data_IF_284130568239
#
_entry.id   IF_284130568239
#
_cell.length_a   1.000
_cell.length_b   1.000
_cell.length_c   1.000
_cell.angle_alpha   90.00
_cell.angle_beta   90.00
_cell.angle_gamma   90.00
#
_symmetry.space_group_name_H-M   'P 1'
#
loop_
_entity.id
_entity.type
_entity.pdbx_description
1 polymer ?
#
# COMPACT_ATOMS: atom_id res chain seq x y z
N UNK A 1 3.14 22.37 24.83
CA UNK A 1 3.18 21.32 23.96
C UNK A 1 4.57 20.72 24.11
N UNK A 2 5.32 20.56 25.30
CA UNK A 2 6.35 19.85 25.07
C UNK A 2 6.30 18.74 26.34
N UNK A 3 5.14 18.38 27.03
CA UNK A 3 5.03 18.17 27.78
C UNK A 3 4.90 16.47 27.33
N UNK A 4 3.95 16.37 26.40
CA UNK A 4 3.19 15.17 25.68
C UNK A 4 4.37 14.06 25.41
N UNK A 5 5.85 14.62 24.94
CA UNK A 5 6.99 14.37 24.89
C UNK A 5 7.62 13.19 25.92
N UNK A 6 7.27 13.45 27.17
CA UNK A 6 8.16 13.43 28.51
C UNK A 6 7.12 12.59 29.18
N UNK A 7 6.01 11.53 28.46
CA UNK A 7 5.54 10.47 29.22
C UNK A 7 5.66 9.07 28.92
N UNK A 8 6.78 8.94 27.94
CA UNK A 8 6.59 7.58 27.34
C UNK A 8 8.04 7.44 28.09
N UNK A 9 8.33 7.49 29.71
CA UNK A 9 9.50 6.71 30.03
C UNK A 9 8.76 4.92 30.01
N UNK A 10 9.60 4.59 29.03
CA UNK A 10 9.48 2.84 29.43
C UNK A 10 9.52 2.64 30.47
N UNK A 11 8.51 2.14 31.44
CA UNK A 11 8.30 1.05 32.26
C UNK A 11 8.42 -0.26 31.77
N UNK A 12 9.41 -0.95 32.17
CA UNK A 12 9.94 -2.57 31.98
C UNK A 12 8.61 -3.01 32.55
N UNK A 13 7.60 -4.04 32.34
CA UNK A 13 7.32 -4.54 32.33
C UNK A 13 5.89 -4.65 32.30
N UNK A 14 5.21 -4.96 31.00
CA UNK A 14 4.07 -5.54 30.80
C UNK A 14 4.30 -5.61 28.88
N UNK A 15 4.36 -7.09 28.87
CA UNK A 15 4.08 -7.21 26.96
C UNK A 15 2.38 -7.06 27.31
N UNK A 16 2.53 -6.57 25.93
CA UNK A 16 1.14 -7.02 25.71
C UNK A 16 -0.19 -5.81 24.78
N UNK A 17 0.24 -4.37 25.54
CA UNK A 17 -0.12 -3.41 24.55
C UNK A 17 0.47 -2.94 23.03
N UNK A 18 0.35 -3.65 21.73
CA UNK A 18 0.93 -3.00 20.74
C UNK A 18 0.30 -1.53 20.57
N UNK A 19 1.60 -0.77 20.83
CA UNK A 19 0.73 0.46 20.90
C UNK A 19 0.30 1.02 18.91
N UNK A 20 -1.16 1.72 19.26
CA UNK A 20 -1.49 1.95 17.92
C UNK A 20 -1.70 3.61 17.44
N UNK A 21 -1.60 3.57 15.68
CA UNK A 21 -1.67 4.69 15.52
C UNK A 21 -2.89 4.56 14.44
N UNK A 22 -3.30 5.99 13.78
CA UNK A 22 -4.50 5.73 13.10
C UNK A 22 -4.21 5.57 11.63
N UNK A 23 -4.52 4.81 11.00
CA UNK A 23 -4.15 4.62 9.26
C UNK A 23 -5.44 5.29 8.75
N UNK A 24 -5.18 5.93 7.85
CA UNK A 24 -6.51 6.61 6.66
C UNK A 24 -5.86 6.22 5.28
N UNK A 25 -6.45 5.41 4.66
CA UNK A 25 -6.43 5.11 3.15
C UNK A 25 -7.07 5.84 1.88
N UNK A 26 -6.78 6.74 1.56
CA UNK A 26 -7.71 7.08 0.34
C UNK A 26 -7.67 6.35 -0.75
N UNK A 27 -7.98 6.26 -1.75
CA UNK A 27 -7.92 6.20 -2.98
C UNK A 27 -8.49 7.07 -3.96
N UNK A 28 -8.25 6.94 -5.40
CA UNK A 28 -8.80 7.75 -6.21
C UNK A 28 -10.52 8.09 -6.25
N UNK A 29 -11.03 6.53 -6.36
CA UNK A 29 -12.31 6.14 -6.06
C UNK A 29 -13.30 6.56 -4.77
N UNK A 30 -12.06 6.94 -3.89
CA UNK A 30 -12.60 7.48 -2.63
C UNK A 30 -11.78 7.08 -1.62
N UNK A 31 -12.69 7.29 -0.22
CA UNK A 31 -12.09 6.61 1.11
C UNK A 31 -12.00 4.69 0.85
N UNK A 32 -11.11 4.62 1.29
CA UNK A 32 -10.73 3.05 1.09
C UNK A 32 -10.65 2.53 2.70
N UNK A 33 -10.57 3.09 3.95
CA UNK A 33 -10.06 2.44 5.09
C UNK A 33 -9.85 3.61 6.03
N UNK A 34 -10.32 3.53 7.29
CA UNK A 34 -10.38 4.48 8.17
C UNK A 34 -10.35 3.87 9.54
N UNK A 35 -9.29 3.90 10.58
CA UNK A 35 -9.19 3.02 11.45
C UNK A 35 -7.95 2.91 12.52
N UNK A 36 -7.73 2.12 13.60
CA UNK A 36 -6.84 2.06 14.33
C UNK A 36 -6.04 0.81 13.70
N UNK A 37 -4.64 1.11 13.83
CA UNK A 37 -3.54 0.02 12.84
C UNK A 37 -2.63 -0.24 13.84
N UNK A 38 -2.37 -1.23 14.29
CA UNK A 38 -0.68 -1.81 14.62
C UNK A 38 0.42 -1.90 14.22
N UNK A 39 0.50 -2.26 13.37
CA UNK A 39 2.06 -1.91 11.90
C UNK A 39 1.14 -2.02 10.73
N UNK A 40 2.15 -1.25 9.75
CA UNK A 40 1.94 -1.14 8.36
C UNK A 40 3.14 -1.47 7.27
N UNK A 41 3.29 -1.91 6.32
CA UNK A 41 4.21 -2.35 5.29
C UNK A 41 3.89 -1.65 4.13
N UNK A 42 4.78 -0.61 3.75
CA UNK A 42 4.52 0.09 2.53
C UNK A 42 5.10 -0.48 1.30
N UNK A 43 5.05 -0.24 -0.02
CA UNK A 43 5.45 -0.90 -1.42
C UNK A 43 6.15 0.43 -1.77
N UNK A 44 7.48 0.30 -2.07
CA UNK A 44 8.48 1.27 -1.81
C UNK A 44 9.34 1.35 -3.17
N UNK A 45 10.00 1.99 -4.17
CA UNK A 45 10.68 1.60 -5.45
C UNK A 45 12.32 0.45 -4.54
N UNK A 46 12.24 1.05 -3.16
CA UNK A 46 13.82 0.28 -2.70
C UNK A 46 13.03 -1.16 -2.43
N UNK A 47 11.78 -1.60 -2.03
CA UNK A 47 11.72 -2.33 -1.30
C UNK A 47 10.29 -2.38 -0.78
N UNK A 48 10.33 -2.93 0.72
CA UNK A 48 8.70 -2.71 1.88
C UNK A 48 9.36 -2.29 2.80
N UNK A 49 9.06 -0.77 3.16
CA UNK A 49 9.18 -0.09 4.20
C UNK A 49 7.65 -0.15 5.27
N UNK A 50 8.23 -0.67 6.48
CA UNK A 50 7.90 -1.19 7.69
C UNK A 50 6.82 -0.15 8.56
N UNK A 51 5.83 0.66 8.68
CA UNK A 51 5.63 1.61 9.78
C UNK A 51 5.00 0.83 10.63
N UNK A 52 5.38 1.63 12.24
CA UNK A 52 5.02 0.81 13.63
C UNK A 52 4.21 2.58 14.24
N UNK A 53 3.73 2.75 15.47
CA UNK A 53 3.46 3.50 16.43
C UNK A 53 4.57 4.52 16.90
N UNK A 54 5.04 5.57 16.62
CA UNK A 54 5.74 6.26 17.24
C UNK A 54 6.86 6.60 15.98
N UNK A 55 6.51 6.19 15.01
CA UNK A 55 7.04 6.35 13.90
C UNK A 55 7.74 8.21 13.66
N UNK A 56 9.21 8.06 12.98
CA UNK A 56 9.54 9.34 12.83
C UNK A 56 8.53 10.21 11.46
N UNK A 57 8.37 11.06 11.58
CA UNK A 57 7.56 12.04 10.78
C UNK A 57 7.95 12.16 9.39
N UNK A 58 7.96 11.43 8.17
CA UNK A 58 8.46 11.00 7.14
C UNK A 58 7.24 11.26 5.98
N UNK A 59 7.52 11.35 4.61
CA UNK A 59 6.67 11.35 3.60
C UNK A 59 7.67 10.36 2.51
N UNK A 60 6.64 9.69 2.37
CA UNK A 60 7.47 8.18 1.77
C UNK A 60 6.65 8.26 0.50
N UNK A 61 7.34 7.91 -1.28
CA UNK A 61 6.91 7.70 -2.16
C UNK A 61 6.58 5.97 -1.93
N UNK A 62 5.32 5.80 -2.67
CA UNK A 62 4.69 4.88 -3.01
C UNK A 62 4.78 4.28 -4.59
N UNK A 63 5.29 2.68 -4.46
CA UNK A 63 5.28 2.19 -6.17
C UNK A 63 4.07 1.60 -6.04
N UNK A 64 3.64 0.63 -7.28
CA UNK A 64 2.24 -0.06 -6.81
C UNK A 64 2.31 -1.67 -6.45
N UNK A 65 1.88 -2.13 -5.71
CA UNK A 65 2.71 -3.46 -4.99
C UNK A 65 1.73 -3.45 -3.76
N UNK A 66 1.56 -5.01 -2.96
CA UNK A 66 0.86 -5.48 -1.75
C UNK A 66 1.19 -4.39 -0.85
N UNK A 67 0.40 -3.75 -0.09
CA UNK A 67 0.43 -3.15 1.32
C UNK A 67 -0.23 -4.20 2.39
N UNK A 68 0.64 -4.36 3.22
CA UNK A 68 0.27 -5.10 4.53
C UNK A 68 -0.40 -4.09 6.03
N UNK A 69 -1.54 -4.12 6.31
CA UNK A 69 -1.21 -3.79 7.73
C UNK A 69 -2.74 -4.63 9.04
N UNK A 70 -2.34 -4.36 10.03
CA UNK A 70 -2.70 -5.18 10.78
C UNK A 70 -3.68 -4.40 11.51
N UNK A 71 -4.82 -5.32 12.03
CA UNK A 71 -5.87 -4.64 12.66
C UNK A 71 -6.51 -5.48 13.47
N UNK A 72 -6.25 -5.46 14.88
CA UNK A 72 -6.75 -6.29 15.78
C UNK A 72 -6.44 -7.92 15.83
N UNK A 73 -5.00 -7.86 15.10
CA UNK A 73 -3.77 -8.95 15.15
C UNK A 73 -4.26 -9.34 13.90
N UNK A 74 -5.53 -9.28 13.30
CA UNK A 74 -5.23 -9.52 11.57
C UNK A 74 -4.32 -8.67 10.49
N UNK A 75 -3.71 -9.37 10.08
CA UNK A 75 -3.03 -8.74 9.05
C UNK A 75 -4.07 -8.98 7.84
N UNK A 76 -4.26 -7.70 7.15
CA UNK A 76 -4.98 -7.13 5.82
C UNK A 76 -3.95 -7.06 4.46
N UNK A 77 -4.00 -7.67 3.38
CA UNK A 77 -3.70 -7.12 2.19
C UNK A 77 -4.70 -6.16 1.09
N UNK A 78 -3.66 -5.66 0.94
CA UNK A 78 -4.64 -4.41 0.09
C UNK A 78 -3.62 -4.05 -1.32
N UNK A 79 -3.80 -5.17 -2.49
CA UNK A 79 -3.29 -4.18 -3.82
C UNK A 79 -3.28 -2.45 -4.24
N UNK A 80 -2.09 -2.00 -3.61
CA UNK A 80 -2.37 -0.17 -3.67
C UNK A 80 -1.81 0.43 -4.96
N UNK A 81 -1.91 1.03 -5.79
CA UNK A 81 -1.19 2.22 -7.09
C UNK A 81 -0.20 2.71 -6.65
N UNK A 82 0.63 3.64 -7.37
CA UNK A 82 1.60 4.46 -6.96
C UNK A 82 0.58 5.92 -6.37
N UNK A 83 1.49 6.13 -5.17
CA UNK A 83 0.80 7.37 -4.33
C UNK A 83 2.16 7.55 -3.45
N UNK A 84 1.73 8.42 -2.44
CA UNK A 84 2.49 9.00 -1.04
C UNK A 84 1.81 8.31 -0.13
N UNK A 85 2.56 8.76 1.26
CA UNK A 85 2.01 7.79 2.55
C UNK A 85 2.64 9.59 3.47
N UNK A 86 2.19 10.02 4.01
CA UNK A 86 2.29 10.69 5.44
C UNK A 86 2.27 10.10 6.50
N UNK A 87 3.50 9.73 6.37
CA UNK A 87 3.84 9.02 8.22
C UNK A 87 3.75 9.87 9.16
N UNK A 88 3.73 9.75 10.68
CA UNK A 88 3.52 10.75 11.75
C UNK A 88 3.80 9.94 13.11
N UNK A 89 4.10 10.03 13.81
CA UNK A 89 4.03 9.23 15.46
C UNK A 89 2.38 8.58 15.81
N UNK A 90 1.33 9.78 15.13
CA UNK A 90 0.10 9.31 15.75
C UNK A 90 -0.48 8.57 14.86
N UNK A 91 -0.51 8.90 13.42
CA UNK A 91 -1.47 8.47 12.20
C UNK A 91 -0.26 8.13 10.89
N UNK A 92 -1.08 7.99 10.18
CA UNK A 92 -0.46 7.85 8.65
C UNK A 92 -1.68 7.86 7.73
N UNK A 93 -1.73 8.73 6.88
CA UNK A 93 -2.41 8.75 5.56
C UNK A 93 -1.78 8.33 4.59
N UNK A 94 -2.50 7.34 3.91
CA UNK A 94 -2.07 7.06 2.39
C UNK A 94 -2.90 7.75 0.97
N UNK A 95 -2.57 8.09 0.67
CA UNK A 95 -2.97 8.68 -1.17
C UNK A 95 -2.18 7.94 -2.22
N UNK A 96 -3.23 6.91 -2.71
CA UNK A 96 -3.11 6.49 -3.98
C UNK A 96 -3.77 6.13 -4.58
N UNK A 97 -3.50 5.80 -6.20
CA UNK A 97 -3.88 5.81 -7.80
C UNK A 97 -5.19 4.99 -7.55
N UNK A 98 -5.12 4.09 -6.62
CA UNK A 98 -5.91 3.03 -6.66
C UNK A 98 -5.50 1.70 -4.93
N UNK A 99 -7.02 1.29 -4.46
CA UNK A 99 -6.46 0.47 -3.63
C UNK A 99 -7.69 -0.69 -4.11
N UNK A 100 -7.33 -1.91 -4.05
CA UNK A 100 -7.71 -2.78 -4.32
C UNK A 100 -7.76 -3.71 -3.08
N UNK A 101 -8.78 -4.78 -2.79
CA UNK A 101 -8.55 -6.17 -1.92
C UNK A 101 -8.54 -7.13 -3.33
N UNK A 102 -7.25 -8.10 -2.74
CA UNK A 102 -6.78 -9.25 -3.68
C UNK A 102 -8.15 -10.24 -4.02
N UNK A 103 -9.23 -10.36 -3.28
CA UNK A 103 -10.19 -10.94 -3.68
C UNK A 103 -11.14 -10.70 -4.75
N UNK A 104 -11.22 -9.29 -4.51
CA UNK A 104 -12.41 -8.63 -5.37
C UNK A 104 -11.58 -8.02 -6.72
N UNK A 105 -10.37 -8.82 -7.22
CA UNK A 105 -9.38 -8.45 -8.17
C UNK A 105 -9.63 -9.92 -9.26
N UNK A 106 -10.29 -9.38 -10.37
CA UNK A 106 -10.77 -9.97 -11.35
C UNK A 106 -9.91 -10.58 -12.36
N UNK A 107 -9.39 -12.11 -11.71
CA UNK A 107 -8.43 -12.64 -12.68
C UNK A 107 -8.20 -12.79 -14.41
N UNK A 108 -9.51 -12.55 -14.93
CA UNK A 108 -9.32 -13.06 -16.28
C UNK A 108 -9.46 -11.24 -16.88
N UNK A 109 -10.02 -10.00 -16.18
CA UNK A 109 -9.98 -9.22 -16.77
C UNK A 109 -8.52 -8.47 -17.12
N UNK A 110 -7.64 -8.94 -15.90
CA UNK A 110 -5.87 -8.39 -15.80
C UNK A 110 -5.25 -9.61 -16.53
N UNK A 111 -5.93 -10.69 -16.91
CA UNK A 111 -4.95 -11.31 -18.06
C UNK A 111 -5.13 -10.92 -19.24
N UNK A 112 -6.16 -10.58 -19.52
CA UNK A 112 -6.78 -9.94 -20.70
C UNK A 112 -6.10 -8.81 -20.65
N UNK A 113 -6.18 -7.61 -19.69
CA UNK A 113 -5.40 -6.13 -19.58
C UNK A 113 -3.54 -6.75 -20.07
N UNK A 114 -3.31 -7.64 -19.39
CA UNK A 114 -2.04 -7.88 -19.98
C UNK A 114 -1.07 -8.36 -21.14
N UNK A 115 -2.60 -9.46 -21.32
CA UNK A 115 -2.11 -9.70 -23.26
C UNK A 115 -2.02 -8.45 -24.09
N UNK A 116 -3.41 -7.32 -23.98
CA UNK A 116 -3.21 -6.64 -24.60
C UNK A 116 -2.22 -5.55 -24.24
N UNK A 117 -1.51 -5.15 -23.09
CA UNK A 117 -0.31 -4.29 -23.29
C UNK A 117 0.78 -5.01 -23.56
N UNK A 118 1.10 -6.31 -23.64
CA UNK A 118 2.25 -6.74 -24.33
C UNK A 118 2.19 -6.70 -26.07
N UNK A 119 0.77 -6.96 -26.55
CA UNK A 119 0.69 -6.21 -27.92
C UNK A 119 1.17 -5.04 -28.59
N UNK A 120 0.32 -4.71 -27.30
CA UNK A 120 1.00 -3.01 -27.75
C UNK A 120 2.34 -2.61 -28.01
N UNK A 121 2.97 -3.44 -27.03
CA UNK A 121 4.69 -2.94 -26.88
C UNK A 121 5.27 -3.54 -27.72
N UNK A 122 4.77 -4.80 -28.60
CA UNK A 122 5.26 -5.56 -29.46
C UNK A 122 5.22 -4.49 -30.79
N UNK A 123 4.26 -3.58 -31.08
CA UNK A 123 4.31 -2.72 -32.09
C UNK A 123 4.72 -1.18 -32.32
N UNK A 124 5.47 -0.72 -33.34
CA UNK A 124 6.41 0.45 -33.44
C UNK A 124 5.38 1.55 -33.22
N UNK A 125 5.37 2.21 -31.67
CA UNK A 125 5.33 3.35 -31.36
C UNK A 125 6.14 4.25 -30.44
N UNK A 126 5.48 5.60 -30.55
CA UNK A 126 5.87 6.54 -29.62
C UNK A 126 6.57 6.43 -28.28
N UNK A 127 7.65 6.89 -27.81
CA UNK A 127 8.32 7.08 -26.83
C UNK A 127 7.23 6.73 -25.64
N UNK A 128 6.15 7.64 -25.89
CA UNK A 128 5.19 8.09 -24.94
C UNK A 128 3.98 7.11 -24.56
N UNK A 129 3.79 6.66 -25.99
CA UNK A 129 2.81 5.02 -25.90
C UNK A 129 3.57 4.17 -25.17
N UNK A 130 4.82 3.81 -25.77
CA UNK A 130 5.53 2.89 -25.50
C UNK A 130 5.42 2.54 -23.61
N UNK A 131 5.94 3.77 -22.66
CA UNK A 131 5.81 3.92 -21.71
C UNK A 131 4.40 3.60 -21.20
N UNK A 132 3.32 4.59 -21.49
CA UNK A 132 1.90 3.95 -21.35
C UNK A 132 1.87 2.33 -21.47
N UNK A 133 2.02 1.59 -22.13
CA UNK A 133 1.79 0.67 -22.36
C UNK A 133 2.56 -0.06 -20.94
N UNK A 134 3.88 0.16 -21.05
CA UNK A 134 4.85 -0.76 -20.03
C UNK A 134 4.27 -0.55 -18.64
N UNK A 135 3.84 0.76 -18.35
CA UNK A 135 3.06 0.99 -17.21
C UNK A 135 1.84 -0.02 -17.02
N UNK A 136 0.65 -0.15 -18.01
CA UNK A 136 -0.32 -1.45 -18.37
C UNK A 136 -0.02 -2.35 -18.24
N UNK A 137 1.16 -2.72 -18.34
CA UNK A 137 1.34 -4.20 -18.16
C UNK A 137 1.90 -4.55 -16.71
N UNK A 138 2.47 -3.54 -16.30
CA UNK A 138 2.56 -3.70 -14.63
C UNK A 138 1.89 -3.86 -14.26
N UNK A 139 0.77 -3.09 -14.14
CA UNK A 139 -0.61 -2.85 -13.40
C UNK A 139 -1.31 -4.33 -13.54
N UNK A 140 -1.38 -4.72 -14.53
CA UNK A 140 -1.81 -5.77 -14.80
C UNK A 140 -1.09 -7.34 -14.18
N UNK A 141 0.52 -7.41 -14.22
CA UNK A 141 0.84 -8.00 -13.43
C UNK A 141 1.30 -7.87 -11.99
N UNK A 142 0.98 -7.21 -11.36
CA UNK A 142 0.33 -6.81 -9.79
C UNK A 142 -0.89 -7.29 -9.78
N UNK A 143 -1.93 -7.08 -10.83
CA UNK A 143 -3.35 -8.01 -9.89
C UNK A 143 -3.24 -9.34 -9.89
N UNK A 144 -2.06 -9.71 -11.37
CA UNK A 144 -2.38 -11.71 -11.33
C UNK A 144 -1.73 -11.88 -9.97
N UNK A 145 -0.37 -11.59 -9.62
CA UNK A 145 0.84 -11.69 -8.41
C UNK A 145 -0.48 -11.90 -7.35
N UNK A 146 -1.08 -10.39 -7.05
CA UNK A 146 -1.79 -10.50 -5.85
C UNK A 146 -2.62 -11.62 -5.81
N UNK A 147 -3.42 -11.48 -6.80
CA UNK A 147 -4.71 -13.10 -7.20
C UNK A 147 -3.60 -14.24 -6.45
N UNK A 148 -2.71 -14.09 -7.34
CA UNK A 148 -2.43 -15.63 -7.36
C UNK A 148 -1.68 -16.41 -5.76
N UNK A 149 -1.34 -14.89 -5.23
CA UNK A 149 -0.64 -15.16 -3.90
C UNK A 149 -1.47 -14.92 -2.66
N UNK A 150 -2.96 -13.85 -2.70
CA UNK A 150 -3.46 -13.68 -1.69
C UNK A 150 -4.92 -14.49 -1.81
N UNK A 151 -4.90 -14.61 -2.93
CA UNK A 151 -6.78 -15.46 -3.22
C UNK A 151 -6.23 -16.65 -3.43
N UNK A 152 -6.35 -17.28 -2.67
CA UNK A 152 -6.64 -18.84 -2.45
C UNK A 152 -7.79 -19.41 -1.58
#
# INVERSE_FOLDING_TARGET
>A
ASDVYKRQGCRKGRCGLMEKFVLNITASSGEFFQGECESLTLPTADGQYGVQAGHSPVLVALEMGIMQFTVNGETRNVLVGDGIAEVTPAYVVLLVDSAERPEDIDKNRAEAARIRAEERLQHKQSMHEYYQSKIALNRAMQRLQATAKYNR
#
